data_IF_515210307136
#
_entry.id   IF_515210307136
#
_cell.length_a   1.000
_cell.length_b   1.000
_cell.length_c   1.000
_cell.angle_alpha   90.00
_cell.angle_beta   90.00
_cell.angle_gamma   90.00
#
_symmetry.space_group_name_H-M   'P 1'
#
loop_
_entity.id
_entity.type
_entity.pdbx_description
1 polymer ?
#
# COMPACT_ATOMS: atom_id res chain seq x y z
N UNK A 1 9.91 -42.40 -89.94
CA UNK A 1 10.60 -41.10 -90.20
C UNK A 1 9.80 -39.73 -89.46
N UNK A 2 9.68 -39.22 -88.64
CA UNK A 2 9.16 -37.87 -88.64
C UNK A 2 7.63 -37.37 -87.87
N UNK A 3 7.66 -36.77 -86.25
CA UNK A 3 7.10 -36.20 -85.57
C UNK A 3 6.41 -34.35 -86.59
N UNK A 4 5.03 -34.59 -85.96
CA UNK A 4 4.52 -33.27 -85.22
C UNK A 4 2.95 -33.70 -85.48
N UNK A 5 2.29 -33.55 -84.06
CA UNK A 5 1.82 -32.70 -82.82
C UNK A 5 1.28 -31.20 -83.25
N UNK A 6 0.58 -30.91 -83.39
CA UNK A 6 -0.40 -29.87 -82.84
C UNK A 6 -1.55 -30.38 -81.83
N UNK A 7 -1.78 -30.46 -81.15
CA UNK A 7 -3.35 -30.44 -80.39
C UNK A 7 -3.31 -28.98 -79.44
N UNK A 8 -3.71 -27.94 -80.26
CA UNK A 8 -3.75 -27.00 -79.50
C UNK A 8 -5.24 -27.49 -77.88
N UNK A 9 -5.25 -27.70 -76.83
CA UNK A 9 -5.16 -26.26 -75.93
C UNK A 9 -6.38 -25.69 -75.14
N UNK A 10 -6.56 -27.17 -74.05
CA UNK A 10 -7.36 -26.43 -72.88
C UNK A 10 -7.12 -27.25 -71.84
N UNK A 11 -6.25 -26.34 -70.92
CA UNK A 11 -6.14 -26.98 -69.90
C UNK A 11 -6.75 -25.71 -69.02
N UNK A 12 -7.36 -26.34 -68.33
CA UNK A 12 -7.91 -25.66 -67.63
C UNK A 12 -6.95 -25.63 -65.76
N UNK A 13 -6.14 -24.62 -65.84
CA UNK A 13 -4.93 -24.67 -64.80
C UNK A 13 -6.09 -24.02 -63.70
N UNK A 14 -6.71 -25.44 -63.32
CA UNK A 14 -7.28 -24.82 -61.51
C UNK A 14 -6.19 -24.62 -60.66
N UNK A 15 -5.66 -23.41 -60.79
CA UNK A 15 -5.15 -23.00 -59.40
C UNK A 15 -5.89 -23.30 -57.93
N UNK A 16 -5.55 -24.04 -57.62
CA UNK A 16 -5.82 -24.42 -55.69
C UNK A 16 -4.72 -23.68 -55.18
N UNK A 17 -5.50 -22.55 -55.19
CA UNK A 17 -4.98 -21.91 -53.80
C UNK A 17 -4.82 -22.69 -52.56
N UNK A 18 -4.01 -23.59 -52.08
CA UNK A 18 -3.24 -24.50 -50.96
C UNK A 18 -3.14 -23.26 -50.11
N UNK A 19 -4.44 -23.05 -49.50
CA UNK A 19 -4.29 -22.18 -48.15
C UNK A 19 -3.13 -22.47 -47.21
N UNK A 20 -2.24 -21.65 -46.93
CA UNK A 20 -0.93 -21.68 -46.39
C UNK A 20 -1.42 -22.64 -44.93
N UNK A 21 -0.68 -23.00 -44.36
CA UNK A 21 -1.28 -24.64 -43.14
C UNK A 21 -1.39 -23.33 -42.28
N UNK A 22 -2.48 -23.28 -41.12
CA UNK A 22 -2.58 -22.36 -40.38
C UNK A 22 -1.87 -22.66 -39.01
N UNK A 23 -1.23 -21.50 -38.73
CA UNK A 23 -0.29 -21.65 -37.32
C UNK A 23 -0.25 -22.77 -36.53
N UNK A 24 0.07 -23.63 -36.30
CA UNK A 24 -0.18 -24.53 -35.23
C UNK A 24 -0.85 -24.24 -33.71
N UNK A 25 -0.25 -22.79 -33.47
CA UNK A 25 -1.06 -22.29 -32.18
C UNK A 25 -2.59 -21.89 -32.08
N UNK A 26 -2.88 -22.10 -33.55
CA UNK A 26 -4.39 -21.92 -33.66
C UNK A 26 -5.32 -23.16 -33.39
N UNK A 27 -4.39 -24.66 -33.57
CA UNK A 27 -5.22 -25.63 -33.37
C UNK A 27 -5.03 -26.74 -32.46
N UNK A 28 -3.93 -26.27 -31.25
CA UNK A 28 -3.53 -27.41 -30.49
C UNK A 28 -3.50 -25.97 -29.12
N UNK A 29 -4.38 -26.70 -28.17
CA UNK A 29 -4.46 -25.81 -27.00
C UNK A 29 -3.56 -25.35 -26.18
N UNK A 30 -2.21 -25.65 -26.41
CA UNK A 30 -0.93 -25.81 -26.19
C UNK A 30 0.13 -25.79 -27.33
N UNK A 31 -0.08 -25.58 -28.57
CA UNK A 31 0.63 -25.42 -29.47
C UNK A 31 1.76 -23.95 -28.86
N UNK A 32 2.79 -24.05 -28.67
CA UNK A 32 3.52 -22.60 -28.14
C UNK A 32 3.95 -22.09 -30.00
N UNK A 33 3.82 -20.73 -29.86
CA UNK A 33 4.59 -20.32 -30.88
C UNK A 33 6.05 -20.07 -31.46
N UNK A 34 6.47 -20.52 -32.05
CA UNK A 34 7.99 -21.23 -32.39
C UNK A 34 8.77 -19.85 -31.93
N UNK A 35 8.30 -18.65 -32.57
CA UNK A 35 9.34 -17.86 -32.09
C UNK A 35 9.03 -16.83 -30.28
N UNK A 36 8.03 -17.71 -29.85
CA UNK A 36 7.83 -17.04 -28.67
C UNK A 36 7.35 -18.28 -27.15
N UNK A 37 8.71 -18.83 -27.00
CA UNK A 37 8.85 -19.91 -26.57
C UNK A 37 8.45 -19.59 -24.60
N UNK A 38 7.65 -20.32 -23.49
CA UNK A 38 6.93 -19.71 -22.39
C UNK A 38 8.01 -19.61 -21.27
N UNK A 39 9.01 -19.90 -21.81
CA UNK A 39 10.24 -19.66 -20.72
C UNK A 39 10.86 -17.88 -20.60
N UNK A 40 10.73 -17.17 -21.57
CA UNK A 40 10.90 -16.49 -22.39
C UNK A 40 9.85 -15.14 -22.32
N UNK A 41 8.77 -15.72 -22.73
CA UNK A 41 7.66 -15.09 -22.82
C UNK A 41 6.23 -15.24 -21.93
N UNK A 42 5.35 -14.55 -21.49
CA UNK A 42 4.15 -14.86 -21.20
C UNK A 42 3.24 -14.46 -22.55
N UNK A 43 2.57 -16.09 -22.65
CA UNK A 43 1.59 -15.82 -23.98
C UNK A 43 0.19 -15.65 -23.74
N UNK A 44 -0.70 -16.00 -24.83
CA UNK A 44 -2.39 -15.40 -24.69
C UNK A 44 -2.47 -15.92 -25.78
N UNK A 45 -3.74 -16.46 -26.01
CA UNK A 45 -4.41 -16.96 -27.42
C UNK A 45 -5.82 -16.16 -27.62
N UNK A 46 -6.17 -15.17 -28.34
CA UNK A 46 -7.39 -14.41 -28.39
C UNK A 46 -8.45 -15.33 -29.10
N UNK A 47 -9.92 -15.70 -29.47
CA UNK A 47 -10.26 -16.23 -30.54
C UNK A 47 -11.67 -15.14 -30.35
N UNK A 48 -12.36 -15.06 -31.27
CA UNK A 48 -13.49 -14.30 -31.49
C UNK A 48 -13.93 -15.08 -32.76
N UNK A 49 -15.56 -15.26 -32.79
CA UNK A 49 -16.08 -15.09 -34.34
C UNK A 49 -16.64 -13.41 -34.73
N UNK A 50 -16.71 -12.40 -34.05
CA UNK A 50 -17.70 -11.59 -34.16
C UNK A 50 -16.56 -10.64 -34.79
N UNK A 51 -15.23 -10.42 -34.28
CA UNK A 51 -14.22 -9.09 -34.86
C UNK A 51 -12.75 -10.18 -34.65
N UNK A 52 -11.67 -9.21 -35.39
CA UNK A 52 -10.27 -9.03 -34.92
C UNK A 52 -9.92 -8.45 -33.76
N UNK A 53 -11.03 -7.16 -33.69
CA UNK A 53 -10.36 -6.74 -32.40
C UNK A 53 -10.94 -7.32 -30.99
N UNK A 54 -12.22 -7.81 -31.05
CA UNK A 54 -12.35 -8.44 -30.18
C UNK A 54 -11.39 -9.82 -29.40
N UNK A 55 -10.93 -10.69 -30.52
CA UNK A 55 -9.47 -11.41 -30.48
C UNK A 55 -8.83 -10.43 -29.66
N UNK A 56 -8.08 -9.62 -30.51
CA UNK A 56 -7.19 -8.99 -30.31
C UNK A 56 -6.90 -8.57 -28.52
N UNK A 57 -8.36 -8.13 -28.16
CA UNK A 57 -8.86 -7.76 -26.56
C UNK A 57 -8.47 -8.83 -25.79
N UNK A 58 -9.21 -10.21 -26.13
CA UNK A 58 -8.96 -11.57 -25.61
C UNK A 58 -7.86 -11.98 -25.37
N UNK A 59 -6.75 -12.05 -26.25
CA UNK A 59 -5.84 -12.47 -26.16
C UNK A 59 -4.56 -11.48 -25.52
N UNK A 60 -4.84 -10.03 -25.22
CA UNK A 60 -4.50 -9.51 -24.10
C UNK A 60 -4.94 -9.47 -22.79
N UNK A 61 -6.08 -9.65 -22.72
CA UNK A 61 -6.90 -10.20 -21.59
C UNK A 61 -6.19 -11.72 -21.12
N UNK A 62 -6.41 -12.91 -21.71
CA UNK A 62 -5.51 -13.62 -21.11
C UNK A 62 -4.23 -13.88 -20.86
N UNK A 63 -3.31 -12.65 -21.22
CA UNK A 63 -2.02 -12.84 -20.73
C UNK A 63 -2.03 -12.21 -19.81
N UNK A 64 -2.89 -10.97 -19.07
CA UNK A 64 -3.34 -10.27 -18.28
C UNK A 64 -3.27 -11.15 -17.17
N UNK A 65 -4.46 -11.68 -17.00
CA UNK A 65 -4.67 -13.22 -16.45
C UNK A 65 -4.29 -14.10 -15.74
N UNK A 66 -3.16 -14.41 -16.71
CA UNK A 66 -1.90 -14.91 -16.25
C UNK A 66 -1.15 -14.41 -15.09
N UNK A 67 -1.32 -13.24 -15.31
CA UNK A 67 -0.25 -12.46 -14.35
C UNK A 67 -1.05 -12.52 -13.12
N UNK A 68 -2.26 -11.93 -13.08
CA UNK A 68 -3.24 -11.79 -12.07
C UNK A 68 -3.04 -13.14 -10.92
N UNK A 69 -3.25 -14.29 -12.00
CA UNK A 69 -3.35 -15.26 -10.96
C UNK A 69 -1.87 -15.81 -10.35
N UNK A 70 -1.16 -14.88 -11.01
CA UNK A 70 0.54 -15.38 -9.79
C UNK A 70 0.55 -14.58 -8.93
N UNK A 71 0.16 -13.27 -9.51
CA UNK A 71 0.21 -12.10 -8.22
C UNK A 71 -0.75 -12.66 -7.09
N UNK A 72 -1.52 -13.53 -7.20
CA UNK A 72 -2.33 -14.02 -5.82
C UNK A 72 -0.75 -14.67 -5.04
N UNK A 73 -0.47 -15.53 -5.61
CA UNK A 73 0.48 -17.20 -5.10
C UNK A 73 1.39 -16.56 -4.56
N UNK A 74 2.11 -14.86 -5.78
CA UNK A 74 3.19 -14.33 -5.15
C UNK A 74 3.25 -13.35 -4.03
N UNK A 75 2.12 -12.76 -3.83
CA UNK A 75 1.13 -11.93 -2.63
C UNK A 75 1.57 -12.71 -1.48
N UNK A 76 0.67 -14.16 -0.82
CA UNK A 76 1.21 -14.95 -0.18
C UNK A 76 2.52 -15.25 -0.14
N UNK A 77 3.23 -15.55 -1.14
CA UNK A 77 4.89 -15.72 -1.05
C UNK A 77 5.73 -14.73 -0.39
N UNK A 78 5.20 -13.16 -0.84
CA UNK A 78 6.13 -12.66 -0.44
C UNK A 78 6.07 -12.16 0.94
N UNK A 79 4.45 -11.94 1.71
CA UNK A 79 4.25 -11.94 2.95
C UNK A 79 4.74 -12.64 3.80
N UNK A 80 4.92 -14.02 3.28
CA UNK A 80 5.45 -15.59 4.14
C UNK A 80 6.94 -15.02 4.14
N UNK A 81 7.56 -14.28 3.45
CA UNK A 81 9.34 -14.46 2.96
C UNK A 81 9.67 -13.04 3.66
N UNK A 82 9.04 -12.03 4.28
CA UNK A 82 8.70 -10.63 4.58
C UNK A 82 9.03 -10.71 6.37
N UNK A 83 7.77 -11.91 6.62
CA UNK A 83 7.66 -12.14 8.32
C UNK A 83 8.53 -13.23 9.07
N UNK A 84 8.88 -13.81 7.86
CA UNK A 84 9.99 -15.34 8.26
C UNK A 84 11.49 -14.54 8.97
N UNK A 85 11.56 -13.38 8.23
CA UNK A 85 12.96 -12.44 8.67
C UNK A 85 12.70 -11.60 10.01
N UNK A 86 11.54 -12.30 10.84
CA UNK A 86 11.69 -12.13 12.21
C UNK A 86 10.98 -10.52 12.80
N UNK A 87 10.23 -10.05 11.90
CA UNK A 87 9.04 -8.98 12.50
C UNK A 87 7.69 -9.55 12.25
N UNK A 88 7.17 -9.42 13.74
CA UNK A 88 5.63 -9.32 13.19
C UNK A 88 4.91 -8.24 13.01
N UNK A 89 5.08 -8.02 11.98
CA UNK A 89 3.72 -7.24 11.30
C UNK A 89 2.41 -7.60 11.89
N UNK A 90 1.82 -6.56 13.05
CA UNK A 90 0.13 -7.36 12.81
C UNK A 90 -0.60 -8.19 11.37
N UNK A 91 -0.75 -8.37 11.62
CA UNK A 91 -1.77 -8.90 10.44
C UNK A 91 -3.16 -8.18 9.97
N UNK A 92 -2.89 -7.10 10.20
CA UNK A 92 -3.61 -5.65 9.96
C UNK A 92 -3.47 -4.83 8.97
N UNK A 93 -2.14 -4.80 8.31
CA UNK A 93 -1.37 -4.37 7.47
C UNK A 93 -1.16 -5.34 6.30
N UNK A 94 -2.43 -5.71 5.81
CA UNK A 94 -2.59 -6.79 4.39
C UNK A 94 -2.25 -5.63 3.26
N UNK A 95 -0.90 -6.07 2.90
CA UNK A 95 -1.07 -5.89 1.14
C UNK A 95 -1.84 -5.81 0.31
N UNK A 96 -2.42 -4.76 0.00
CA UNK A 96 -3.55 -4.94 -0.83
C UNK A 96 -2.76 -4.78 -2.39
N UNK A 97 -2.22 -5.94 -3.03
CA UNK A 97 -1.84 -5.69 -4.08
C UNK A 97 -3.19 -5.48 -5.06
N UNK A 98 -3.07 -4.47 -6.02
CA UNK A 98 -4.62 -5.08 -6.92
C UNK A 98 -4.52 -6.32 -7.63
N UNK A 99 -5.31 -6.80 -7.89
CA UNK A 99 -5.55 -8.22 -8.66
C UNK A 99 -5.28 -8.19 -9.67
N UNK A 100 -5.54 -7.41 -10.15
CA UNK A 100 -5.50 -6.94 -11.85
C UNK A 100 -3.58 -6.52 -12.36
N UNK A 101 -3.77 -6.92 -13.42
CA UNK A 101 -1.94 -6.44 -14.20
C UNK A 101 -2.84 -5.38 -15.19
N UNK A 102 -2.47 -3.92 -14.29
CA UNK A 102 -2.68 -2.85 -15.36
C UNK A 102 -1.96 -2.46 -16.40
N UNK A 103 -1.09 -2.93 -16.55
CA UNK A 103 0.30 -2.57 -17.88
C UNK A 103 -0.30 -2.89 -18.97
N UNK A 104 -1.35 -3.06 -19.31
CA UNK A 104 -1.72 -3.54 -20.70
C UNK A 104 -0.75 -2.91 -22.29
N UNK A 105 -0.14 -1.90 -22.16
CA UNK A 105 0.67 -1.10 -22.78
C UNK A 105 1.87 -2.12 -23.04
N UNK A 106 2.28 -3.21 -22.44
CA UNK A 106 3.30 -4.01 -22.02
C UNK A 106 3.26 -4.98 -22.75
N UNK A 107 1.89 -5.58 -23.35
CA UNK A 107 1.56 -6.53 -23.94
C UNK A 107 1.25 -6.44 -25.36
N UNK A 108 2.29 -7.30 -26.08
CA UNK A 108 2.32 -7.34 -27.53
C UNK A 108 1.49 -7.94 -28.52
N UNK A 109 0.92 -7.61 -29.49
CA UNK A 109 0.12 -8.69 -30.38
C UNK A 109 1.25 -8.51 -31.61
N UNK A 110 1.46 -9.88 -31.95
CA UNK A 110 2.85 -10.46 -32.60
C UNK A 110 2.15 -11.32 -33.97
N UNK A 111 0.71 -11.99 -33.35
CA UNK A 111 0.77 -12.79 -34.72
C UNK A 111 -0.81 -12.91 -34.94
N UNK A 112 -1.71 -12.51 -35.98
CA UNK A 112 -3.00 -12.78 -36.25
C UNK A 112 -2.94 -13.84 -37.26
N UNK A 113 -4.20 -14.20 -37.32
CA UNK A 113 -4.84 -15.49 -38.14
C UNK A 113 -6.68 -15.76 -37.79
N UNK A 114 -6.94 -15.96 -39.17
CA UNK A 114 -8.60 -16.44 -39.24
C UNK A 114 -8.90 -17.62 -40.17
N UNK A 115 -9.05 -18.18 -39.51
CA UNK A 115 -10.10 -19.71 -39.84
C UNK A 115 -11.40 -20.32 -39.66
N UNK A 116 -11.65 -20.69 -40.68
CA UNK A 116 -13.71 -20.47 -40.53
C UNK A 116 -13.98 -19.68 -39.93
N UNK A 117 -14.42 -18.61 -40.10
CA UNK A 117 -15.27 -17.33 -39.97
C UNK A 117 -14.51 -17.05 -38.29
N UNK A 118 -13.61 -17.32 -37.83
CA UNK A 118 -13.28 -17.33 -36.61
C UNK A 118 -11.41 -16.49 -36.78
N UNK A 119 -11.62 -15.29 -35.60
CA UNK A 119 -10.56 -14.88 -35.50
C UNK A 119 -9.53 -15.31 -34.39
N UNK A 120 -8.32 -15.40 -34.51
CA UNK A 120 -7.45 -15.56 -33.44
C UNK A 120 -6.49 -14.52 -33.66
N UNK A 121 -5.69 -14.43 -32.55
CA UNK A 121 -4.76 -13.08 -32.11
C UNK A 121 -3.86 -13.60 -30.91
N UNK A 122 -2.67 -14.03 -31.14
CA UNK A 122 -1.34 -13.76 -30.51
C UNK A 122 -0.98 -12.96 -29.65
N UNK A 123 -1.25 -12.92 -28.22
CA UNK A 123 -0.38 -11.34 -27.62
C UNK A 123 0.80 -12.29 -26.98
N UNK A 124 1.69 -11.34 -26.74
CA UNK A 124 3.11 -11.86 -26.00
C UNK A 124 3.55 -10.55 -25.22
N UNK A 125 3.84 -10.77 -24.16
CA UNK A 125 5.04 -9.95 -22.70
C UNK A 125 6.40 -10.91 -22.57
N UNK A 126 7.38 -9.69 -22.71
CA UNK A 126 8.69 -10.37 -22.84
C UNK A 126 9.00 -10.05 -21.36
N UNK A 127 9.51 -11.40 -20.26
CA UNK A 127 9.57 -11.34 -18.43
C UNK A 127 10.56 -10.18 -18.51
N UNK A 128 11.91 -10.36 -19.06
CA UNK A 128 12.75 -9.37 -18.98
C UNK A 128 13.24 -7.87 -19.52
N UNK A 129 12.24 -7.95 -20.67
CA UNK A 129 11.89 -6.60 -20.91
C UNK A 129 10.90 -5.83 -20.03
N UNK A 130 10.12 -6.34 -19.53
CA UNK A 130 8.87 -5.87 -18.67
C UNK A 130 9.69 -5.93 -17.02
N UNK A 131 10.16 -6.83 -16.71
CA UNK A 131 11.22 -6.40 -15.62
C UNK A 131 12.01 -5.56 -15.40
N UNK A 132 12.43 -5.17 -16.62
CA UNK A 132 13.50 -3.84 -16.00
C UNK A 132 12.84 -2.46 -16.38
N UNK A 133 11.40 -2.84 -17.14
CA UNK A 133 10.78 -1.35 -17.27
C UNK A 133 9.89 -1.21 -15.62
N UNK A 134 9.36 -2.17 -15.33
CA UNK A 134 8.97 -2.32 -13.39
C UNK A 134 9.86 -1.74 -12.99
N UNK A 135 11.59 -2.38 -12.98
CA UNK A 135 12.56 -1.93 -12.19
C UNK A 135 13.23 -0.45 -12.30
N UNK A 136 12.80 0.39 -13.83
CA UNK A 136 13.17 1.62 -13.87
C UNK A 136 11.85 2.47 -12.78
N UNK A 137 10.72 1.85 -12.97
CA UNK A 137 9.35 2.93 -12.63
C UNK A 137 9.46 2.72 -10.95
N UNK A 138 10.06 1.91 -10.62
CA UNK A 138 10.33 1.66 -8.78
C UNK A 138 11.74 2.32 -8.97
N UNK A 139 12.62 2.72 -9.04
CA UNK A 139 14.00 2.66 -8.79
C UNK A 139 14.03 4.21 -7.95
N UNK A 140 13.49 5.45 -8.36
CA UNK A 140 13.26 6.13 -7.34
C UNK A 140 12.60 6.12 -6.07
N UNK A 141 11.30 5.03 -5.82
CA UNK A 141 10.87 5.10 -5.00
C UNK A 141 11.63 4.38 -4.17
N UNK A 142 12.34 2.98 -4.67
CA UNK A 142 13.54 2.52 -3.67
C UNK A 142 14.72 3.09 -3.22
N UNK A 143 15.09 4.00 -3.88
CA UNK A 143 16.47 4.70 -3.90
C UNK A 143 15.84 5.47 -2.40
N UNK A 144 14.78 5.90 -2.32
CA UNK A 144 13.95 7.28 -1.23
C UNK A 144 14.05 6.20 0.00
N UNK A 145 13.39 4.72 -0.43
CA UNK A 145 13.22 4.24 1.09
C UNK A 145 14.93 4.12 1.45
N UNK A 146 15.68 3.43 0.72
CA UNK A 146 16.73 3.25 1.12
C UNK A 146 17.71 4.60 2.22
N UNK A 147 17.53 5.64 1.33
CA UNK A 147 17.96 7.01 2.08
C UNK A 147 17.17 7.25 3.33
N UNK A 148 15.73 6.64 3.36
CA UNK A 148 15.26 7.21 4.64
C UNK A 148 15.21 6.17 5.60
N UNK A 149 15.39 4.83 5.56
CA UNK A 149 15.28 4.26 6.28
C UNK A 149 16.85 4.05 6.73
N UNK A 150 18.17 4.45 5.79
CA UNK A 150 19.55 4.08 6.38
C UNK A 150 19.29 5.69 7.53
N UNK A 151 18.72 6.77 7.19
CA UNK A 151 18.35 8.11 8.07
C UNK A 151 18.16 7.64 9.13
N UNK A 152 17.33 6.79 9.20
CA UNK A 152 16.21 6.16 10.55
C UNK A 152 17.56 5.76 11.22
N UNK A 153 17.94 4.69 10.93
CA UNK A 153 19.26 3.75 11.23
C UNK A 153 20.31 4.33 11.79
N UNK A 154 20.67 5.52 11.36
CA UNK A 154 21.46 6.55 11.81
C UNK A 154 21.58 7.16 13.04
N UNK A 155 19.84 7.68 12.99
CA UNK A 155 19.52 8.57 14.06
C UNK A 155 19.45 8.12 15.10
N UNK A 156 18.86 6.71 15.25
CA UNK A 156 18.29 5.59 16.08
C UNK A 156 19.88 5.54 16.88
N UNK A 157 21.00 5.35 16.31
CA UNK A 157 22.07 4.93 16.90
C UNK A 157 22.67 6.40 17.25
N UNK A 158 21.88 7.33 17.25
CA UNK A 158 23.04 8.34 17.51
C UNK A 158 21.65 8.96 18.84
N UNK A 159 20.97 8.41 18.86
CA UNK A 159 20.04 9.06 19.92
C UNK A 159 18.67 10.00 19.44
N UNK A 160 18.95 10.35 18.11
CA UNK A 160 17.85 11.56 17.73
C UNK A 160 16.73 11.04 17.48
N UNK A 161 15.79 10.95 18.49
CA UNK A 161 14.55 10.81 17.94
C UNK A 161 13.60 11.17 16.92
N UNK A 162 13.71 12.73 16.83
CA UNK A 162 13.05 13.74 15.78
C UNK A 162 13.71 13.05 14.63
N UNK A 163 14.55 13.03 14.53
CA UNK A 163 15.11 12.74 12.63
C UNK A 163 14.98 11.26 12.57
N UNK A 164 14.72 10.17 13.62
CA UNK A 164 14.65 8.94 13.80
C UNK A 164 12.76 8.85 13.12
N UNK A 165 12.14 9.47 14.36
CA UNK A 165 10.51 9.38 13.40
C UNK A 165 10.67 10.19 12.46
N UNK A 166 10.86 11.19 11.58
CA UNK A 166 10.50 12.17 10.77
C UNK A 166 10.83 10.75 9.20
N UNK A 167 12.35 10.10 9.58
CA UNK A 167 12.65 9.52 8.69
C UNK A 167 12.02 7.85 8.60
N UNK A 168 12.03 7.12 9.43
CA UNK A 168 11.09 6.26 10.06
C UNK A 168 9.43 6.19 9.09
N UNK A 169 8.93 7.36 9.47
CA UNK A 169 7.52 7.95 8.79
C UNK A 169 7.85 8.03 6.97
N UNK A 170 9.23 8.36 6.71
CA UNK A 170 9.04 8.48 5.21
C UNK A 170 8.83 7.14 5.07
N UNK A 171 9.86 6.29 4.94
CA UNK A 171 9.99 4.69 4.74
C UNK A 171 8.75 4.33 4.94
N UNK A 172 7.85 4.30 5.47
CA UNK A 172 6.76 3.96 5.79
C UNK A 172 5.79 4.01 4.71
N UNK A 173 5.87 5.50 4.57
CA UNK A 173 4.45 5.77 3.53
C UNK A 173 5.27 5.18 2.34
N UNK A 174 6.45 5.08 1.72
CA UNK A 174 7.03 4.20 0.74
C UNK A 174 6.78 2.98 0.60
N UNK A 175 6.81 2.27 1.48
CA UNK A 175 7.27 0.88 1.52
C UNK A 175 6.17 0.06 1.18
N UNK A 176 4.51 0.20 1.09
CA UNK A 176 3.61 -0.16 0.37
C UNK A 176 3.88 -0.40 -1.23
N UNK A 177 4.07 0.68 -2.07
CA UNK A 177 4.71 1.09 -3.15
C UNK A 177 5.48 0.24 -3.47
N UNK A 178 6.94 -0.15 -2.89
CA UNK A 178 8.01 -1.17 -2.78
C UNK A 178 7.50 -2.16 -3.17
N UNK A 179 6.93 -2.89 -1.95
CA UNK A 179 6.61 -4.45 -1.47
C UNK A 179 5.37 -5.05 -3.04
N UNK A 180 4.50 -4.06 -3.08
CA UNK A 180 3.89 -4.22 -4.04
C UNK A 180 4.00 -4.59 -5.13
N UNK A 181 5.44 -3.28 -5.86
CA UNK A 181 6.27 -3.44 -7.06
C UNK A 181 7.28 -4.55 -6.76
N UNK A 182 7.65 -5.39 -5.87
CA UNK A 182 8.36 -6.45 -6.34
C UNK A 182 7.35 -7.79 -6.09
N UNK A 183 6.04 -7.82 -6.28
CA UNK A 183 4.94 -8.82 -5.69
C UNK A 183 5.13 -8.85 -7.67
N UNK A 184 4.43 -7.91 -8.44
CA UNK A 184 4.50 -7.85 -9.58
C UNK A 184 5.46 -8.41 -10.42
N UNK A 185 6.81 -7.52 -10.18
CA UNK A 185 7.70 -8.44 -10.86
C UNK A 185 8.23 -9.77 -10.65
N UNK A 186 7.79 -10.16 -9.47
CA UNK A 186 8.36 -11.80 -9.21
C UNK A 186 7.08 -12.85 -10.17
N UNK A 187 5.65 -12.10 -10.17
CA UNK A 187 4.92 -12.46 -10.70
C UNK A 187 5.05 -12.76 -12.17
N UNK A 188 5.72 -11.42 -12.73
CA UNK A 188 6.44 -11.37 -14.43
C UNK A 188 7.49 -12.03 -14.93
N UNK A 189 8.19 -11.74 -14.16
CA UNK A 189 9.85 -12.21 -14.29
C UNK A 189 9.84 -13.83 -13.94
N UNK A 190 8.95 -14.46 -13.11
CA UNK A 190 9.01 -15.51 -12.13
C UNK A 190 9.99 -16.29 -11.37
N UNK A 191 10.63 -14.97 -10.63
CA UNK A 191 11.76 -15.32 -9.97
C UNK A 191 12.24 -13.87 -9.38
N UNK A 192 12.42 -13.97 -8.03
CA UNK A 192 12.98 -12.07 -6.82
C UNK A 192 13.87 -11.21 -8.31
N UNK A 193 13.62 -10.25 -7.54
CA UNK A 193 14.54 -9.26 -8.49
C UNK A 193 16.06 -9.01 -7.26
N UNK A 194 16.83 -8.77 -7.96
CA UNK A 194 18.27 -8.66 -7.68
C UNK A 194 18.21 -8.13 -6.24
N UNK A 195 17.77 -6.73 -6.45
CA UNK A 195 17.91 -5.30 -5.58
C UNK A 195 16.81 -6.39 -4.14
N UNK A 196 15.85 -7.41 -4.57
CA UNK A 196 14.87 -7.61 -3.36
C UNK A 196 15.14 -8.06 -2.14
N UNK A 197 16.43 -8.78 -2.34
CA UNK A 197 17.28 -9.41 -0.86
C UNK A 197 17.41 -8.04 -0.10
N UNK A 198 18.42 -7.17 -1.07
CA UNK A 198 18.95 -5.91 -0.13
C UNK A 198 17.93 -5.20 0.63
N UNK A 199 16.79 -4.91 0.11
CA UNK A 199 15.63 -4.19 0.24
C UNK A 199 14.85 -4.64 1.50
N UNK A 200 14.28 -6.34 1.11
CA UNK A 200 13.85 -6.72 2.59
C UNK A 200 14.58 -6.83 4.02
N UNK A 201 16.03 -6.91 3.96
CA UNK A 201 16.79 -6.59 4.92
C UNK A 201 17.01 -5.43 5.67
N UNK A 202 16.82 -4.35 4.52
CA UNK A 202 17.01 -3.19 5.58
C UNK A 202 15.26 -2.87 6.05
N UNK A 203 14.20 -2.94 5.32
CA UNK A 203 12.77 -3.36 5.85
C UNK A 203 12.87 -3.67 7.18
N UNK A 204 13.10 -4.71 7.20
CA UNK A 204 13.09 -5.98 8.35
C UNK A 204 13.88 -5.13 9.71
N UNK A 205 15.19 -4.55 9.33
CA UNK A 205 15.76 -3.94 10.09
C UNK A 205 15.37 -2.61 10.65
N UNK A 206 14.85 -1.83 10.06
CA UNK A 206 13.89 -0.69 10.57
C UNK A 206 12.43 -1.08 11.34
N UNK A 207 11.66 -2.11 10.44
CA UNK A 207 10.45 -2.45 11.59
C UNK A 207 11.13 -2.97 12.96
N UNK A 208 11.99 -3.47 13.45
CA UNK A 208 12.73 -3.94 14.62
C UNK A 208 12.96 -2.53 14.98
N UNK A 209 13.49 -1.55 14.71
CA UNK A 209 14.01 -0.37 15.22
C UNK A 209 12.42 -0.05 15.26
N UNK A 210 11.41 0.25 14.95
CA UNK A 210 10.43 0.69 14.96
C UNK A 210 9.81 0.36 16.40
N UNK A 211 9.26 -0.92 16.71
CA UNK A 211 8.81 -1.80 17.40
C UNK A 211 9.66 -1.55 18.44
N UNK A 212 11.03 -1.47 18.84
CA UNK A 212 12.37 -1.39 20.29
C UNK A 212 11.71 0.09 20.52
N UNK A 213 11.46 1.24 19.75
CA UNK A 213 11.36 2.52 19.87
C UNK A 213 10.19 2.72 20.30
N UNK A 214 9.10 2.08 19.89
CA UNK A 214 7.83 2.03 20.34
C UNK A 214 7.82 1.31 21.56
N UNK A 215 8.40 0.31 22.18
CA UNK A 215 8.14 -0.73 23.29
C UNK A 215 8.81 0.38 24.64
N UNK A 216 9.65 1.05 24.22
CA UNK A 216 10.35 1.93 24.87
C UNK A 216 9.74 3.28 25.02
N UNK A 217 8.58 3.40 24.64
CA UNK A 217 8.41 5.28 24.15
C UNK A 217 7.19 4.67 25.64
N UNK A 218 7.41 6.62 26.42
CA UNK A 218 6.58 6.84 27.27
C UNK A 218 5.97 7.93 26.85
N UNK A 219 4.59 8.00 27.56
CA UNK A 219 3.66 9.18 26.72
C UNK A 219 3.24 9.47 28.58
N UNK A 220 3.77 11.00 28.80
CA UNK A 220 3.45 12.30 29.68
C UNK A 220 2.00 12.89 29.23
N UNK A 221 0.90 12.07 29.93
CA UNK A 221 -0.63 13.04 29.81
C UNK A 221 -0.37 13.78 30.79
N UNK A 222 -0.76 15.16 30.24
CA UNK A 222 -0.39 16.13 30.81
C UNK A 222 -2.24 17.00 30.53
N UNK A 223 -3.46 17.00 31.53
CA UNK A 223 -4.43 17.84 30.93
C UNK A 223 -4.79 18.71 32.03
N UNK A 224 -4.66 19.89 31.17
CA UNK A 224 -5.02 21.46 31.67
C UNK A 224 -5.83 21.72 32.70
N UNK A 225 -7.04 20.85 32.68
CA UNK A 225 -8.39 21.63 33.35
C UNK A 225 -8.61 20.48 34.88
N UNK A 226 -9.26 21.18 35.58
CA UNK A 226 -9.58 20.71 36.84
C UNK A 226 -11.20 20.89 36.77
N UNK A 227 -11.70 19.80 36.59
CA UNK A 227 -13.31 19.22 36.09
C UNK A 227 -13.70 18.11 34.99
N UNK A 228 -12.56 17.98 34.12
CA UNK A 228 -12.53 16.75 33.44
C UNK A 228 -12.34 15.67 33.99
N UNK A 229 -13.21 15.05 35.08
CA UNK A 229 -12.75 13.52 35.90
C UNK A 229 -12.36 12.33 34.59
N UNK A 230 -13.09 12.66 33.86
CA UNK A 230 -12.87 11.26 32.65
C UNK A 230 -11.80 11.45 31.74
N UNK A 231 -11.66 12.66 31.93
CA UNK A 231 -10.87 12.93 30.43
C UNK A 231 -9.43 12.06 30.41
N UNK A 232 -9.12 12.67 31.89
CA UNK A 232 -7.69 11.90 32.23
C UNK A 232 -7.50 10.47 31.94
N UNK A 233 -8.56 9.60 32.43
CA UNK A 233 -8.16 8.59 32.33
C UNK A 233 -9.24 7.75 30.90
N UNK A 234 -10.08 8.59 30.04
CA UNK A 234 -10.20 8.54 28.39
C UNK A 234 -8.90 8.24 28.28
N UNK A 235 -8.11 9.26 28.19
CA UNK A 235 -6.59 9.23 27.24
C UNK A 235 -5.34 8.77 27.71
N UNK A 236 -5.35 8.27 28.94
CA UNK A 236 -4.93 7.71 29.82
C UNK A 236 -5.02 5.67 29.28
N UNK A 237 -6.28 5.48 29.13
CA UNK A 237 -6.35 4.35 28.84
C UNK A 237 -6.32 3.76 27.08
N UNK A 238 -6.62 5.21 26.25
CA UNK A 238 -6.45 5.12 25.09
C UNK A 238 -4.45 5.19 24.66
N UNK A 239 -3.79 5.56 25.70
CA UNK A 239 -2.38 5.65 25.36
C UNK A 239 -2.19 3.76 25.80
N UNK A 240 -2.97 3.50 26.81
CA UNK A 240 -2.72 2.16 27.08
C UNK A 240 -2.66 0.94 26.04
N UNK A 241 -3.93 1.31 25.42
CA UNK A 241 -4.55 0.52 23.99
C UNK A 241 -3.96 0.66 23.04
N UNK A 242 -3.31 1.55 22.59
CA UNK A 242 -2.32 1.96 21.94
C UNK A 242 -0.70 1.07 21.67
N UNK A 243 -0.51 0.20 23.38
CA UNK A 243 0.51 -0.49 23.66
C UNK A 243 1.57 0.88 24.07
N UNK A 244 1.37 1.69 24.52
CA UNK A 244 1.98 2.80 24.97
C UNK A 244 2.24 2.95 26.25
N UNK A 245 3.38 3.18 26.95
CA UNK A 245 3.50 3.36 28.69
C UNK A 245 2.96 5.03 28.75
N UNK A 246 1.87 5.34 29.78
CA UNK A 246 1.59 6.27 29.94
C UNK A 246 2.46 6.27 31.04
N UNK A 247 2.23 8.03 31.82
CA UNK A 247 2.76 8.53 32.82
C UNK A 247 2.53 10.24 33.02
N UNK A 248 2.84 10.62 33.95
CA UNK A 248 2.25 11.93 34.67
C UNK A 248 3.58 13.15 34.06
N UNK A 249 4.61 13.03 33.68
CA UNK A 249 5.98 13.63 33.66
C UNK A 249 5.72 14.77 32.09
N UNK A 250 5.23 15.57 32.11
CA UNK A 250 6.06 16.58 31.00
C UNK A 250 7.25 16.43 30.34
N UNK A 251 7.27 17.16 29.16
CA UNK A 251 8.95 16.92 28.72
C UNK A 251 9.72 17.85 30.07
N UNK A 252 9.63 18.72 30.48
CA UNK A 252 9.83 19.94 31.42
C UNK A 252 10.44 19.46 32.33
N UNK A 253 10.17 18.22 32.68
CA UNK A 253 10.04 17.27 33.98
C UNK A 253 10.99 16.13 33.88
N UNK A 254 11.26 15.81 32.75
CA UNK A 254 12.56 14.65 32.28
C UNK A 254 13.87 15.02 32.17
N UNK A 255 14.21 13.59 32.79
CA UNK A 255 15.48 13.42 32.48
C UNK A 255 15.81 14.05 31.17
N UNK A 256 17.32 14.31 31.03
CA UNK A 256 17.76 14.27 29.44
C UNK A 256 17.37 13.32 28.67
N UNK A 257 18.29 12.32 29.44
CA UNK A 257 18.29 10.49 28.73
C UNK A 257 17.24 9.79 28.54
N UNK A 258 16.13 10.82 29.15
CA UNK A 258 14.78 9.97 29.07
C UNK A 258 13.32 10.59 27.85
N UNK A 259 14.45 11.75 27.16
CA UNK A 259 13.78 12.66 26.39
C UNK A 259 13.45 11.87 25.12
N UNK A 260 14.32 11.33 24.85
CA UNK A 260 14.45 10.03 22.93
C UNK A 260 13.47 9.22 23.15
N UNK A 261 13.13 8.45 23.82
CA UNK A 261 11.82 8.08 24.24
C UNK A 261 10.41 8.06 24.76
N UNK A 262 10.46 9.71 24.96
CA UNK A 262 8.87 10.48 25.65
C UNK A 262 8.34 11.19 24.62
N UNK A 263 7.30 11.50 24.73
CA UNK A 263 6.67 12.22 24.25
C UNK A 263 5.61 12.66 25.33
N UNK A 264 5.39 14.35 25.16
CA UNK A 264 4.18 14.87 25.94
C UNK A 264 3.20 14.95 25.49
N UNK A 265 1.82 14.43 25.97
CA UNK A 265 0.29 14.43 25.28
C UNK A 265 -0.55 15.58 26.19
N UNK A 266 -0.06 16.83 25.85
CA UNK A 266 -1.42 17.94 26.26
C UNK A 266 -2.55 18.07 25.54
N UNK A 267 -3.42 17.92 26.67
CA UNK A 267 -5.16 17.62 26.38
C UNK A 267 -5.64 18.84 26.87
N UNK A 268 -6.41 19.68 26.19
CA UNK A 268 -6.54 21.06 26.46
C UNK A 268 -7.91 21.16 26.53
N UNK A 269 -9.05 21.14 26.98
CA UNK A 269 -10.71 21.35 27.16
C UNK A 269 -10.62 22.39 26.95
N UNK A 270 -11.52 23.27 26.10
CA UNK A 270 -12.07 24.66 25.59
C UNK A 270 -13.72 24.32 26.23
N UNK A 271 -14.38 25.00 26.85
CA UNK A 271 -15.75 25.33 27.52
C UNK A 271 -16.04 26.68 26.67
N UNK A 272 -17.14 26.72 26.17
CA UNK A 272 -18.11 27.83 25.80
C UNK A 272 -19.12 27.78 25.79
N UNK A 273 -19.36 28.23 26.96
CA UNK A 273 -21.04 28.49 27.02
C UNK A 273 -21.65 29.93 27.09
N UNK A 274 -22.62 29.90 26.39
CA UNK A 274 -23.80 31.30 26.01
C UNK A 274 -25.28 30.80 25.82
N UNK A 275 -26.16 32.21 26.57
CA UNK A 275 -27.41 32.14 26.30
C UNK A 275 -27.66 32.03 24.79
N UNK A 276 -28.52 31.34 24.33
CA UNK A 276 -29.22 31.54 22.99
C UNK A 276 -30.78 30.73 22.89
N UNK A 277 -31.41 31.12 21.69
CA UNK A 277 -33.07 31.21 21.41
C UNK A 277 -33.85 30.02 22.43
N UNK A 278 -32.70 28.95 22.78
CA UNK A 278 -33.30 27.38 23.36
C UNK A 278 -33.39 27.64 24.42
N UNK A 279 -32.28 28.30 25.20
CA UNK A 279 -31.85 28.63 26.64
C UNK A 279 -30.50 28.41 26.72
N UNK A 280 -30.18 27.87 27.65
CA UNK A 280 -28.36 27.59 28.17
C UNK A 280 -27.63 26.89 27.12
N UNK A 281 -27.09 27.21 26.39
CA UNK A 281 -26.19 26.43 25.37
C UNK A 281 -24.77 26.16 25.89
N UNK A 282 -23.93 25.14 25.73
CA UNK A 282 -22.62 25.16 25.96
C UNK A 282 -22.25 23.83 25.20
N UNK A 283 -20.97 24.40 24.13
CA UNK A 283 -19.93 23.78 23.52
C UNK A 283 -18.54 23.40 24.20
N UNK A 284 -17.96 22.05 24.20
CA UNK A 284 -16.99 21.49 24.53
C UNK A 284 -16.06 21.38 23.32
N UNK A 285 -14.82 21.47 23.13
CA UNK A 285 -13.92 20.96 22.28
C UNK A 285 -12.74 20.28 22.55
N UNK A 286 -12.35 19.61 22.83
CA UNK A 286 -11.22 18.67 23.80
C UNK A 286 -9.85 18.71 21.93
N UNK A 287 -8.99 19.69 22.72
CA UNK A 287 -7.79 20.04 22.00
C UNK A 287 -6.50 18.97 21.95
N UNK A 288 -5.97 18.42 21.54
CA UNK A 288 -5.07 17.19 21.88
C UNK A 288 -3.57 17.65 21.30
N UNK A 289 -2.63 17.83 21.89
CA UNK A 289 -1.16 17.85 21.32
C UNK A 289 0.17 16.79 21.49
N UNK A 290 0.28 16.75 20.69
CA UNK A 290 1.33 15.36 21.05
C UNK A 290 2.89 16.15 20.51
N UNK A 291 3.91 16.10 21.08
CA UNK A 291 4.87 16.54 21.06
C UNK A 291 5.84 15.74 21.69
N UNK A 292 7.23 15.35 20.55
CA UNK A 292 8.25 14.70 21.01
C UNK A 292 9.37 15.47 21.91
N UNK A 293 9.65 14.84 23.02
CA UNK A 293 10.47 15.70 24.13
C UNK A 293 12.09 16.23 23.64
N UNK A 294 12.14 14.93 22.77
CA UNK A 294 13.62 15.65 21.73
C UNK A 294 13.54 16.73 20.99
N UNK A 295 12.43 16.99 20.53
CA UNK A 295 11.72 17.87 19.84
C UNK A 295 11.77 17.50 18.39
N UNK A 296 11.01 18.22 17.38
CA UNK A 296 10.62 18.09 16.25
C UNK A 296 9.44 17.67 15.90
N UNK A 297 8.98 16.48 15.73
CA UNK A 297 7.56 16.10 15.48
C UNK A 297 6.81 16.43 16.84
N UNK A 298 5.76 16.77 16.16
CA UNK A 298 4.17 17.03 16.85
C UNK A 298 3.23 16.76 16.08
N UNK A 299 1.89 16.33 16.59
CA UNK A 299 0.68 16.04 16.33
C UNK A 299 -0.11 16.70 16.82
N UNK A 300 -1.27 17.07 16.05
CA UNK A 300 -2.67 17.97 16.55
C UNK A 300 -3.92 17.00 16.53
N UNK A 301 -4.72 17.11 17.64
CA UNK A 301 -5.95 16.24 17.10
C UNK A 301 -7.04 17.45 18.11
N UNK A 302 -8.40 17.06 17.47
CA UNK A 302 -9.66 17.69 17.92
C UNK A 302 -10.67 16.66 18.16
N UNK A 303 -11.22 16.57 19.57
CA UNK A 303 -12.58 15.64 19.62
C UNK A 303 -13.87 16.65 19.10
N UNK A 304 -14.21 16.17 18.65
CA UNK A 304 -15.44 16.98 17.75
C UNK A 304 -15.85 17.42 18.72
N UNK A 305 -16.76 19.20 18.00
CA UNK A 305 -17.36 19.93 19.10
C UNK A 305 -18.59 19.28 19.55
N UNK A 306 -18.57 18.98 21.05
CA UNK A 306 -19.64 18.16 21.49
C UNK A 306 -20.42 19.83 22.11
N UNK A 307 -22.14 19.31 22.04
CA UNK A 307 -22.72 20.49 22.29
C UNK A 307 -23.95 19.79 22.67
N UNK A 308 -24.26 20.61 24.14
CA UNK A 308 -25.60 20.47 25.38
C UNK A 308 -26.01 21.68 25.19
N UNK A 309 -27.43 21.42 25.57
CA UNK A 309 -28.55 22.49 25.68
C UNK A 309 -29.45 22.41 26.91
N UNK A 310 -29.58 23.29 27.69
CA UNK A 310 -30.90 23.15 27.95
C UNK A 310 -31.10 24.67 28.86
N UNK A 311 -32.77 24.20 28.91
CA UNK A 311 -33.56 25.53 29.37
C UNK A 311 -33.70 26.72 29.79
N UNK A 312 -32.82 26.59 31.02
CA UNK A 312 -32.69 27.33 32.34
C UNK A 312 -31.29 27.01 32.97
N UNK A 313 -30.69 26.15 32.34
CA UNK A 313 -29.42 25.74 33.84
C UNK A 313 -28.23 25.55 32.91
N UNK A 314 -27.29 26.56 33.07
CA UNK A 314 -25.82 26.21 32.43
C UNK A 314 -25.10 25.10 32.97
N UNK A 315 -25.03 24.37 34.02
CA UNK A 315 -24.56 23.67 34.59
C UNK A 315 -25.19 22.14 33.92
N UNK A 316 -26.90 21.87 33.67
CA UNK A 316 -26.99 20.83 33.37
C UNK A 316 -26.80 20.88 31.85
N UNK A 317 -26.55 21.68 30.57
CA UNK A 317 -26.19 22.46 29.48
C UNK A 317 -24.48 22.11 29.24
N UNK A 318 -23.82 22.10 30.43
CA UNK A 318 -22.36 21.80 30.62
C UNK A 318 -22.44 20.04 30.99
N UNK A 319 -22.92 19.77 31.37
CA UNK A 319 -23.18 18.73 31.93
C UNK A 319 -23.32 17.53 30.34
N UNK A 320 -24.54 18.03 29.69
CA UNK A 320 -24.90 17.25 28.63
C UNK A 320 -24.29 17.45 27.41
N UNK A 321 -23.13 18.65 27.46
CA UNK A 321 -22.12 18.43 26.49
C UNK A 321 -20.66 17.74 27.02
N UNK A 322 -20.26 17.42 28.23
CA UNK A 322 -19.60 16.50 28.84
C UNK A 322 -19.84 15.12 28.30
N UNK A 323 -21.20 14.59 28.61
CA UNK A 323 -21.63 13.61 28.05
C UNK A 323 -20.95 12.91 27.05
N UNK A 324 -21.23 13.85 25.97
CA UNK A 324 -21.08 13.47 24.84
C UNK A 324 -19.48 12.98 23.80
N UNK A 325 -18.82 13.96 25.13
CA UNK A 325 -17.19 13.16 24.90
C UNK A 325 -17.06 11.84 25.21
N UNK A 326 -16.97 11.18 24.27
CA UNK A 326 -16.95 9.62 24.85
C UNK A 326 -15.58 9.32 24.65
N UNK A 327 -15.22 7.71 25.12
CA UNK A 327 -13.78 7.52 25.48
C UNK A 327 -13.55 6.87 23.95
N UNK A 328 -14.28 6.90 23.12
CA UNK A 328 -14.33 5.90 21.43
C UNK A 328 -14.09 7.50 20.92
N UNK A 329 -13.97 8.57 21.02
CA UNK A 329 -13.83 10.00 20.33
C UNK A 329 -12.40 10.32 20.74
N UNK A 330 -12.26 10.44 22.20
CA UNK A 330 -10.69 10.53 22.91
C UNK A 330 -9.67 9.52 22.50
N UNK A 331 -9.96 8.37 22.06
CA UNK A 331 -9.26 7.09 21.65
C UNK A 331 -8.76 7.39 20.06
N UNK A 332 -9.51 7.63 19.75
CA UNK A 332 -9.57 7.82 17.82
C UNK A 332 -8.77 9.58 17.89
N UNK A 333 -9.23 10.51 18.78
CA UNK A 333 -7.83 12.14 18.54
C UNK A 333 -6.72 11.93 19.26
N UNK A 334 -6.54 10.86 20.43
CA UNK A 334 -5.43 10.43 20.88
C UNK A 334 -4.51 9.69 19.64
N UNK A 335 -5.09 8.31 19.01
CA UNK A 335 -4.77 7.91 17.86
C UNK A 335 -3.84 9.19 16.66
N UNK A 336 -4.72 10.24 16.49
CA UNK A 336 -4.49 11.00 15.37
C UNK A 336 -3.39 11.96 15.90
N UNK A 337 -3.58 12.49 16.97
CA UNK A 337 -2.38 13.06 17.89
C UNK A 337 -0.92 12.30 17.80
N UNK A 338 -0.79 10.99 18.10
CA UNK A 338 0.38 10.16 18.28
C UNK A 338 0.56 9.93 17.25
N UNK A 339 -0.01 9.66 16.24
CA UNK A 339 -0.03 9.11 14.65
C UNK A 339 1.56 10.19 14.28
N UNK A 340 1.43 10.90 14.54
CA UNK A 340 2.76 12.07 13.87
C UNK A 340 3.86 11.88 14.67
N UNK A 341 3.70 11.61 16.30
CA UNK A 341 5.34 11.48 16.84
C UNK A 341 5.68 10.05 17.45
N UNK A 342 4.98 9.17 16.67
CA UNK A 342 4.91 7.90 17.88
C UNK A 342 5.11 6.71 16.58
N UNK A 343 4.64 6.73 15.12
CA UNK A 343 4.55 5.60 14.00
C UNK A 343 3.79 4.45 14.44
N UNK A 344 2.49 5.09 14.95
CA UNK A 344 1.17 4.12 14.91
C UNK A 344 1.41 2.99 13.89
N UNK A 345 1.90 2.35 13.62
CA UNK A 345 1.29 1.12 12.39
C UNK A 345 -0.23 1.53 12.21
N UNK A 346 -0.51 1.60 11.16
CA UNK A 346 -1.86 2.17 10.23
C UNK A 346 -2.42 0.34 10.37
#
# INVERSE_FOLDING_TARGET
>A
MKLKLVALGLVLAACSTAQAPTPAWTTAVSADHPAYPQARFITGVGLSSTSADDADARAKENVALQISTRLESETSSFQKYTTQAGTSETVTSRLSVRSSFDRADLIRLVDRARQGGVFYSYAVLDRAATDRELGASMSADLSSFHAAAGTARKARAEEDAGVFGTAAAEAAKIRPRIDSAFIVRRAVAGHPAAEESEYVVLRNQLLALIEEARARRVVGVVVKSAGAENLADFTVNAVKRLGLRPDAAGCATRDRKDLTDATELDVTPEEKCSEGALGERCEVVVRLVAQACSGGVSGVATVAVARGIHPSDRERARRLAWDKVTAQAVEAAVRDALKGTILIGE
#
